data_IF_694831229271
#
_entry.id   IF_694831229271
#
_cell.length_a   1.000
_cell.length_b   1.000
_cell.length_c   1.000
_cell.angle_alpha   90.00
_cell.angle_beta   90.00
_cell.angle_gamma   90.00
#
_symmetry.space_group_name_H-M   'P 1'
#
loop_
_entity.id
_entity.type
_entity.pdbx_description
1 polymer ?
#
# COMPACT_ATOMS: atom_id res chain seq x y z
N UNK A 1 11.85 8.00 -7.26
CA UNK A 1 10.81 6.48 -6.38
C UNK A 1 9.96 6.95 -7.27
N UNK A 2 9.27 5.80 -7.80
CA UNK A 2 8.15 5.47 -8.29
C UNK A 2 6.45 6.35 -7.14
N UNK A 3 6.18 7.23 -8.23
CA UNK A 3 4.97 8.00 -7.90
C UNK A 3 3.68 6.60 -7.37
N UNK A 4 3.77 7.02 -5.77
CA UNK A 4 2.60 6.28 -5.21
C UNK A 4 1.37 6.63 -5.17
N UNK A 5 0.31 6.25 -5.83
CA UNK A 5 -0.85 6.77 -5.98
C UNK A 5 -2.08 6.07 -5.49
N UNK A 6 -2.92 6.43 -4.59
CA UNK A 6 -4.10 5.50 -4.32
C UNK A 6 -4.80 5.04 -5.36
N UNK A 7 -4.84 3.91 -5.28
CA UNK A 7 -5.89 2.49 -6.55
C UNK A 7 -4.75 1.69 -6.60
N UNK A 8 -3.62 2.24 -6.75
CA UNK A 8 -2.11 1.18 -6.72
C UNK A 8 -2.19 0.34 -5.57
N UNK A 9 -1.19 -0.99 -6.27
CA UNK A 9 -1.47 -1.79 -5.40
C UNK A 9 0.19 -1.95 -4.83
N UNK A 10 0.54 -1.95 -3.35
CA UNK A 10 1.60 -2.01 -2.72
C UNK A 10 2.22 -3.78 -2.04
N UNK A 11 3.37 -3.70 -2.79
CA UNK A 11 4.04 -5.29 -1.65
C UNK A 11 4.75 -4.78 -0.73
N UNK A 12 4.56 -5.69 0.30
CA UNK A 12 5.58 -5.30 1.69
C UNK A 12 6.76 -5.96 1.25
N UNK A 13 7.92 -5.18 1.32
CA UNK A 13 9.24 -5.61 1.33
C UNK A 13 10.02 -6.14 2.76
N UNK A 14 9.70 -5.98 3.51
CA UNK A 14 10.42 -6.35 4.56
C UNK A 14 9.25 -6.44 6.00
N UNK A 15 9.34 -6.88 7.48
CA UNK A 15 8.91 -7.20 8.23
C UNK A 15 7.91 -8.77 8.29
N UNK A 16 7.13 -8.63 9.18
CA UNK A 16 6.72 -10.20 9.24
C UNK A 16 5.47 -10.23 8.34
N UNK A 17 5.15 -9.00 7.54
CA UNK A 17 4.24 -9.19 7.11
C UNK A 17 4.62 -9.25 5.14
N UNK A 18 5.68 -9.36 4.80
CA UNK A 18 6.90 -9.61 4.11
C UNK A 18 6.12 -10.29 2.49
N UNK A 19 6.17 -9.82 1.34
CA UNK A 19 5.40 -10.41 0.56
C UNK A 19 3.91 -10.42 0.08
N UNK A 20 3.44 -9.75 1.97
CA UNK A 20 1.67 -9.87 1.17
C UNK A 20 1.15 -8.66 0.37
N UNK A 21 0.14 -8.43 -0.22
CA UNK A 21 -0.53 -7.49 -0.75
C UNK A 21 -1.16 -6.68 -0.64
N UNK A 22 -1.22 -5.20 -0.72
CA UNK A 22 -2.35 -4.28 -0.85
C UNK A 22 -2.59 -3.46 -1.31
N UNK A 23 -3.84 -2.87 -1.20
CA UNK A 23 -4.34 -2.04 -2.27
C UNK A 23 -3.75 -0.10 -1.32
N UNK A 24 -3.41 0.47 -2.11
CA UNK A 24 -3.30 2.26 -1.55
C UNK A 24 -4.43 2.45 -1.39
N UNK A 25 -4.96 2.89 -0.19
CA UNK A 25 -6.38 3.60 -0.25
C UNK A 25 -6.26 5.01 0.07
N UNK A 26 -4.96 5.94 0.45
CA UNK A 26 -4.69 7.03 0.85
C UNK A 26 -3.48 7.00 0.78
N UNK A 27 -2.97 8.22 0.39
CA UNK A 27 -0.99 8.62 0.84
C UNK A 27 -1.16 10.14 1.03
N UNK A 28 -0.34 10.38 2.29
CA UNK A 28 0.33 11.69 2.49
C UNK A 28 1.66 12.10 2.00
N UNK A 29 2.16 13.26 3.00
CA UNK A 29 3.41 13.51 2.56
C UNK A 29 4.51 12.11 2.65
N UNK A 30 4.54 11.55 4.12
CA UNK A 30 5.24 10.75 4.75
C UNK A 30 4.65 9.51 4.09
N UNK A 31 3.27 9.03 4.41
CA UNK A 31 2.84 7.78 4.63
C UNK A 31 1.78 7.32 3.96
N UNK A 32 1.47 6.28 4.12
CA UNK A 32 0.56 5.30 3.02
C UNK A 32 -0.42 4.87 3.65
N UNK A 33 -1.91 4.70 3.43
CA UNK A 33 -2.37 3.97 4.11
C UNK A 33 -2.82 2.60 3.17
N UNK A 34 -2.71 1.61 3.93
CA UNK A 34 -2.84 0.17 2.98
C UNK A 34 -4.06 -0.84 3.57
N UNK A 35 -4.82 -1.32 2.64
CA UNK A 35 -5.71 -2.19 2.95
C UNK A 35 -5.73 -3.88 2.34
N UNK A 36 -6.20 -5.02 2.82
CA UNK A 36 -6.32 -5.75 1.86
C UNK A 36 -7.93 -6.54 2.07
N UNK A 37 -8.46 -5.64 2.55
CA UNK A 37 -10.11 -5.90 2.65
C UNK A 37 -10.80 -7.48 3.67
N UNK A 38 -9.57 -7.92 4.35
CA UNK A 38 -9.74 -9.04 5.08
C UNK A 38 -9.77 -8.31 6.58
N UNK A 39 -8.43 -8.21 6.86
CA UNK A 39 -8.33 -7.87 8.14
C UNK A 39 -7.92 -6.40 8.54
N UNK A 40 -7.51 -5.46 7.64
CA UNK A 40 -7.54 -3.98 6.97
C UNK A 40 -8.59 -3.64 6.39
N UNK A 41 -9.67 -3.11 6.85
CA UNK A 41 -11.01 -2.52 6.40
C UNK A 41 -11.01 -1.15 6.13
N UNK A 42 -11.63 -0.31 4.94
CA UNK A 42 -11.89 0.47 5.03
C UNK A 42 -12.02 1.62 7.07
N UNK A 43 -12.26 0.95 7.57
CA UNK A 43 -12.51 1.20 9.24
C UNK A 43 -11.11 0.84 9.75
N UNK A 44 -10.41 0.43 9.63
CA UNK A 44 -9.20 -0.35 10.30
C UNK A 44 -7.67 -0.12 9.15
N UNK A 45 -7.18 0.66 8.40
CA UNK A 45 -6.20 0.89 7.43
C UNK A 45 -5.10 0.73 8.54
N UNK A 46 -3.82 0.17 7.59
CA UNK A 46 -2.68 0.39 7.70
C UNK A 46 -1.81 1.08 7.40
N UNK A 47 -1.54 2.11 8.69
CA UNK A 47 -0.24 3.36 8.40
C UNK A 47 0.92 2.62 8.00
N UNK A 48 1.75 3.01 7.08
CA UNK A 48 2.99 3.01 6.78
C UNK A 48 4.22 4.04 6.03
N UNK A 49 5.07 4.04 6.40
CA UNK A 49 6.16 4.78 5.46
C UNK A 49 6.02 4.57 4.23
N UNK A 50 6.06 5.52 3.03
CA UNK A 50 6.52 5.40 1.35
C UNK A 50 7.31 4.34 1.38
N UNK A 51 8.61 4.85 2.05
CA UNK A 51 9.88 3.64 1.32
C UNK A 51 10.34 2.57 1.49
N UNK A 52 9.00 1.77 1.99
CA UNK A 52 8.80 0.21 3.02
C UNK A 52 8.00 -0.77 2.06
N UNK A 53 7.32 0.28 0.63
CA UNK A 53 6.60 -0.66 -0.24
C UNK A 53 7.32 -0.69 -2.06
N UNK A 54 6.78 -1.38 -2.21
CA UNK A 54 7.03 -1.18 -4.07
C UNK A 54 5.52 -1.04 -4.81
N UNK A 55 4.98 0.22 -5.21
CA UNK A 55 4.10 0.45 -5.81
C UNK A 55 3.96 -0.83 -6.92
N UNK A 56 3.15 -1.27 -7.74
CA UNK A 56 3.00 -2.03 -9.22
C UNK A 56 1.72 -1.28 -9.81
N UNK A 57 1.99 -0.98 -10.80
CA UNK A 57 1.20 -0.28 -12.00
C UNK A 57 0.02 -0.81 -12.44
N UNK A 58 -0.89 -0.33 -12.21
CA UNK A 58 -2.49 -0.82 -12.53
C UNK A 58 -2.35 -0.81 -14.39
N UNK A 59 -2.00 -1.81 -15.10
CA UNK A 59 -1.95 -1.78 -16.80
C UNK A 59 -3.38 -0.67 -16.85
N UNK A 60 -3.57 0.34 -17.55
CA UNK A 60 -4.45 0.68 -17.74
C UNK A 60 -4.71 0.16 -18.73
N UNK A 61 -6.03 -0.49 -18.96
CA UNK A 61 -6.93 -1.17 -20.07
C UNK A 61 -7.30 0.18 -20.82
#
# INVERSE_FOLDING_TARGET
>A
MEEVKTGMLAKSKAGHDKGQVYVIMDTDDAYVYLADGRIRTLGRLKKRKKSIYSPSRRSSM
#
